data_IF_886188716558
#
_entry.id   IF_886188716558
#
_cell.length_a   1.000
_cell.length_b   1.000
_cell.length_c   1.000
_cell.angle_alpha   90.00
_cell.angle_beta   90.00
_cell.angle_gamma   90.00
#
_symmetry.space_group_name_H-M   'P 1'
#
loop_
_entity.id
_entity.type
_entity.pdbx_description
1 polymer ?
#
# COMPACT_ATOMS: atom_id res chain seq x y z
N UNK A 1 -11.01 -19.09 30.79
CA UNK A 1 -12.03 -19.51 29.64
C UNK A 1 -12.27 -18.52 28.10
N UNK A 2 -12.32 -17.51 28.31
CA UNK A 2 -12.27 -16.60 26.98
C UNK A 2 -10.66 -16.02 26.36
N UNK A 3 -9.79 -16.45 27.40
CA UNK A 3 -8.44 -15.99 26.78
C UNK A 3 -7.83 -17.57 26.02
N UNK A 4 -8.20 -19.06 26.99
CA UNK A 4 -8.06 -20.25 26.39
C UNK A 4 -8.55 -20.27 25.06
N UNK A 5 -10.27 -19.78 24.93
CA UNK A 5 -11.09 -20.11 23.89
C UNK A 5 -10.43 -18.75 22.54
N UNK A 6 -9.42 -17.90 22.96
CA UNK A 6 -8.73 -17.10 21.90
C UNK A 6 -7.50 -17.55 21.22
N UNK A 7 -6.79 -18.60 22.61
CA UNK A 7 -5.81 -19.17 21.96
C UNK A 7 -5.80 -20.13 21.05
N UNK A 8 -6.95 -21.21 21.06
CA UNK A 8 -7.34 -22.24 19.86
C UNK A 8 -7.67 -21.50 18.95
N UNK A 9 -8.74 -20.26 18.42
CA UNK A 9 -9.04 -19.50 17.24
C UNK A 9 -7.52 -18.67 16.89
N UNK A 10 -6.54 -18.62 17.42
CA UNK A 10 -5.18 -18.14 16.64
C UNK A 10 -4.55 -19.59 16.51
N UNK A 11 -4.72 -20.01 15.49
CA UNK A 11 -4.00 -21.04 14.93
C UNK A 11 -2.95 -20.53 14.81
N UNK A 12 -1.58 -21.48 14.60
CA UNK A 12 -0.57 -21.01 14.08
C UNK A 12 0.01 -20.34 13.07
N UNK A 13 -0.20 -18.94 13.26
CA UNK A 13 0.28 -18.23 12.02
C UNK A 13 1.79 -17.94 11.55
N UNK A 14 1.86 -19.01 10.75
CA UNK A 14 3.44 -18.82 10.61
C UNK A 14 3.54 -18.01 9.34
N UNK A 15 4.04 -16.98 9.32
CA UNK A 15 4.08 -15.41 8.54
C UNK A 15 5.58 -16.17 7.33
N UNK A 16 6.11 -17.35 8.01
CA UNK A 16 7.43 -17.62 7.02
C UNK A 16 7.16 -18.84 6.18
N UNK A 17 5.90 -19.49 6.39
CA UNK A 17 5.76 -20.53 4.92
C UNK A 17 5.35 -20.23 3.64
N UNK A 18 6.17 -20.69 2.74
CA UNK A 18 6.30 -20.93 1.33
C UNK A 18 5.61 -21.90 0.53
N UNK A 19 4.93 -22.10 -0.40
CA UNK A 19 4.68 -23.08 -1.46
C UNK A 19 5.86 -23.71 -2.38
N UNK A 20 5.72 -24.65 -2.32
CA UNK A 20 6.74 -25.03 -3.80
C UNK A 20 6.86 -24.19 -5.15
N UNK A 21 7.57 -23.52 -5.86
CA UNK A 21 8.26 -22.86 -6.93
C UNK A 21 7.29 -23.34 -7.69
N UNK A 22 6.19 -23.22 -8.20
CA UNK A 22 5.34 -23.87 -9.45
C UNK A 22 5.67 -22.83 -10.69
N UNK A 23 6.81 -22.27 -11.26
CA UNK A 23 6.59 -21.32 -12.23
C UNK A 23 6.03 -22.07 -13.84
N UNK A 24 5.47 -21.40 -14.50
CA UNK A 24 5.21 -21.72 -15.64
C UNK A 24 5.84 -21.00 -16.68
N UNK A 25 6.53 -19.50 -16.27
CA UNK A 25 7.52 -18.93 -17.08
C UNK A 25 8.00 -18.27 -15.91
N UNK A 26 9.90 -18.09 -15.58
CA UNK A 26 10.41 -17.31 -15.19
C UNK A 26 11.31 -16.70 -16.06
N UNK A 27 11.77 -15.41 -15.82
CA UNK A 27 12.68 -14.46 -16.39
C UNK A 27 14.19 -14.69 -15.62
N UNK A 28 15.61 -14.68 -15.99
CA UNK A 28 16.80 -14.46 -15.40
C UNK A 28 16.40 -13.37 -14.37
N UNK A 29 17.63 -13.30 -13.61
CA UNK A 29 17.67 -11.96 -13.00
C UNK A 29 18.24 -10.92 -13.66
N UNK A 30 18.07 -9.85 -12.84
CA UNK A 30 18.49 -8.43 -13.80
C UNK A 30 17.46 -8.21 -14.51
N UNK A 31 17.99 -6.62 -14.87
CA UNK A 31 17.50 -5.87 -15.60
C UNK A 31 17.81 -5.29 -16.93
N UNK A 32 17.63 -5.75 -18.10
CA UNK A 32 17.84 -5.00 -19.70
C UNK A 32 16.88 -4.58 -20.49
N UNK A 33 16.86 -3.51 -21.52
CA UNK A 33 16.29 -3.43 -21.85
C UNK A 33 15.24 -4.78 -23.06
N UNK A 34 15.94 -5.54 -23.06
CA UNK A 34 15.81 -6.91 -23.42
C UNK A 34 14.37 -7.35 -22.83
N UNK A 35 14.87 -7.89 -21.38
CA UNK A 35 14.04 -8.22 -20.34
C UNK A 35 12.85 -7.26 -20.26
N UNK A 36 12.76 -5.67 -20.49
CA UNK A 36 11.85 -4.91 -20.52
C UNK A 36 10.72 -5.29 -21.69
N UNK A 37 11.39 -5.69 -23.19
CA UNK A 37 10.77 -5.94 -24.37
C UNK A 37 9.89 -7.09 -24.01
N UNK A 38 10.27 -8.00 -23.92
CA UNK A 38 10.19 -9.51 -23.85
C UNK A 38 8.79 -9.74 -22.29
N UNK A 39 8.72 -8.60 -21.36
CA UNK A 39 7.58 -8.78 -20.60
C UNK A 39 6.52 -8.24 -21.54
N UNK A 40 7.03 -7.05 -22.24
CA UNK A 40 5.76 -6.34 -23.08
C UNK A 40 5.10 -7.60 -24.22
N UNK A 41 6.09 -8.12 -24.70
CA UNK A 41 5.77 -9.14 -26.23
C UNK A 41 4.80 -9.79 -25.36
N UNK A 42 5.24 -11.23 -24.54
CA UNK A 42 4.68 -11.72 -23.93
C UNK A 42 3.39 -11.60 -23.58
N UNK A 43 3.05 -10.08 -23.17
CA UNK A 43 1.81 -9.53 -22.62
C UNK A 43 0.84 -8.95 -23.90
N UNK A 44 1.53 -9.24 -25.41
CA UNK A 44 0.43 -8.63 -26.14
C UNK A 44 0.24 -7.22 -26.41
N UNK A 45 1.37 -5.99 -25.61
CA UNK A 45 1.16 -4.99 -25.29
C UNK A 45 0.67 -4.25 -26.57
N UNK A 46 0.49 -3.16 -26.68
CA UNK A 46 0.47 -2.26 -27.78
C UNK A 46 2.09 -1.37 -28.10
N UNK A 47 2.38 -0.88 -29.12
CA UNK A 47 3.60 -0.37 -29.18
C UNK A 47 4.11 0.82 -27.96
N UNK A 48 2.75 1.24 -28.19
CA UNK A 48 2.53 2.80 -27.57
C UNK A 48 3.27 2.78 -25.60
N UNK A 49 2.93 1.44 -25.21
CA UNK A 49 3.21 0.69 -23.97
C UNK A 49 4.78 0.48 -24.12
N UNK A 50 5.01 -0.35 -25.10
CA UNK A 50 6.47 -1.40 -25.36
C UNK A 50 7.68 0.06 -24.84
N UNK A 51 7.00 1.28 -26.17
CA UNK A 51 8.09 2.58 -26.29
C UNK A 51 8.17 3.10 -24.92
N UNK A 52 6.83 2.92 -23.51
CA UNK A 52 7.01 3.87 -22.63
C UNK A 52 7.56 3.14 -21.60
N UNK A 53 7.46 1.91 -21.53
CA UNK A 53 8.71 0.69 -21.18
C UNK A 53 10.12 0.73 -21.36
N UNK A 54 10.45 1.03 -22.13
CA UNK A 54 11.66 1.15 -22.71
C UNK A 54 12.42 2.89 -21.74
N UNK A 55 11.68 3.25 -22.43
CA UNK A 55 12.14 5.17 -21.98
C UNK A 55 12.31 5.45 -20.43
N UNK A 56 10.77 4.37 -19.51
CA UNK A 56 11.06 4.42 -18.61
C UNK A 56 12.36 3.76 -18.27
N UNK A 57 12.58 2.57 -18.23
CA UNK A 57 13.93 1.75 -18.08
C UNK A 57 15.02 2.66 -18.29
N UNK A 58 15.16 3.63 -19.79
CA UNK A 58 16.69 3.79 -19.53
C UNK A 58 16.48 5.06 -18.20
N UNK A 59 15.61 5.88 -18.11
CA UNK A 59 15.32 6.59 -16.91
C UNK A 59 15.83 6.32 -15.77
N UNK A 60 15.31 4.95 -15.19
CA UNK A 60 15.77 3.68 -14.15
C UNK A 60 16.94 4.15 -14.23
N UNK A 61 17.71 3.91 -15.44
CA UNK A 61 19.31 2.91 -15.53
C UNK A 61 20.26 4.55 -15.06
N UNK A 62 19.73 5.43 -15.92
CA UNK A 62 20.63 6.99 -15.77
C UNK A 62 20.10 7.74 -14.22
N UNK A 63 19.39 7.47 -13.85
CA UNK A 63 18.60 7.84 -12.16
C UNK A 63 19.47 7.53 -11.09
N UNK A 64 20.05 8.64 -10.74
CA UNK A 64 20.72 8.06 -8.96
C UNK A 64 19.99 7.58 -8.03
N UNK A 65 20.00 7.10 -6.70
CA UNK A 65 19.47 6.23 -6.29
C UNK A 65 19.35 7.85 -4.90
N UNK A 66 17.37 7.70 -4.81
CA UNK A 66 17.32 8.85 -3.91
C UNK A 66 18.50 9.13 -2.52
N UNK A 67 18.85 10.15 -2.22
CA UNK A 67 19.58 11.08 -1.39
C UNK A 67 18.56 11.17 0.07
N UNK A 68 17.77 10.79 0.45
CA UNK A 68 16.92 10.43 1.45
C UNK A 68 16.52 9.06 2.24
N UNK A 69 15.84 8.95 2.92
CA UNK A 69 15.58 7.59 3.45
C UNK A 69 17.31 7.03 4.50
N UNK A 70 16.62 5.45 4.40
CA UNK A 70 17.71 4.70 4.96
C UNK A 70 18.98 5.10 3.68
N UNK A 71 20.01 5.63 3.50
CA UNK A 71 21.10 5.35 2.49
C UNK A 71 21.39 4.26 2.61
N UNK A 72 21.87 3.72 3.73
CA UNK A 72 22.79 2.24 3.76
C UNK A 72 21.93 0.80 3.35
N UNK A 73 20.60 0.98 3.52
CA UNK A 73 19.95 0.09 3.52
C UNK A 73 19.52 -0.05 1.84
N UNK A 74 19.59 1.48 1.31
CA UNK A 74 18.78 1.33 -0.31
C UNK A 74 20.22 0.89 -1.27
N UNK A 75 21.68 0.88 -0.42
CA UNK A 75 22.84 0.67 -1.23
C UNK A 75 23.11 -0.38 -1.47
N UNK A 76 22.02 -1.07 -0.61
CA UNK A 76 22.19 -3.08 -0.16
C UNK A 76 21.67 -3.22 -1.64
N UNK A 77 20.67 -2.43 -2.51
CA UNK A 77 19.76 -3.41 -3.49
C UNK A 77 20.50 -3.90 -4.48
N UNK A 78 20.35 -5.04 -4.50
CA UNK A 78 21.52 -5.55 -6.05
C UNK A 78 20.23 -5.71 -7.19
N UNK A 79 19.85 -4.57 -7.98
CA UNK A 79 18.66 -5.09 -9.16
C UNK A 79 19.77 -5.92 -10.16
N UNK A 80 20.46 -6.34 -9.80
CA UNK A 80 21.01 -7.53 -10.96
C UNK A 80 20.55 -8.69 -10.15
N UNK A 81 20.17 -8.84 -9.08
CA UNK A 81 20.15 -10.18 -8.25
C UNK A 81 18.41 -10.25 -8.12
N UNK A 82 17.23 -9.58 -8.52
CA UNK A 82 15.80 -9.57 -8.92
C UNK A 82 15.47 -10.01 -10.05
N UNK A 83 14.66 -11.07 -9.95
CA UNK A 83 13.76 -11.59 -10.76
C UNK A 83 12.56 -10.52 -11.07
N UNK A 84 12.35 -10.21 -12.26
CA UNK A 84 11.71 -9.06 -12.57
C UNK A 84 10.15 -9.20 -13.17
N UNK A 85 9.74 -10.94 -13.20
CA UNK A 85 8.95 -11.81 -14.20
C UNK A 85 9.06 -13.04 -13.91
N UNK A 86 7.66 -13.41 -13.46
CA UNK A 86 7.43 -14.57 -13.07
C UNK A 86 5.69 -15.09 -12.87
N UNK A 87 5.76 -15.75 -13.81
CA UNK A 87 4.35 -16.42 -14.16
C UNK A 87 3.89 -17.60 -13.87
N UNK A 88 2.81 -18.10 -12.84
CA UNK A 88 2.34 -18.91 -11.67
C UNK A 88 1.32 -19.85 -12.57
N UNK A 89 0.51 -18.92 -13.04
CA UNK A 89 -0.70 -19.69 -13.87
C UNK A 89 -0.74 -18.76 -15.13
N UNK A 90 -1.25 -19.94 -16.26
CA UNK A 90 -1.50 -19.38 -17.38
C UNK A 90 -2.64 -19.14 -17.65
N UNK A 91 -3.68 -18.63 -16.84
CA UNK A 91 -5.32 -18.30 -16.89
C UNK A 91 -5.42 -17.36 -15.53
N UNK A 92 -6.14 -16.42 -15.90
CA UNK A 92 -6.84 -15.66 -14.72
C UNK A 92 -8.35 -16.44 -14.63
N UNK A 93 -8.56 -16.73 -13.34
CA UNK A 93 -10.09 -18.02 -13.53
C UNK A 93 -10.81 -17.00 -12.60
N UNK A 94 -12.11 -17.28 -12.88
CA UNK A 94 -13.24 -16.44 -12.37
C UNK A 94 -14.06 -16.94 -11.19
N UNK A 95 -13.91 -18.02 -10.96
CA UNK A 95 -14.73 -19.24 -10.11
C UNK A 95 -12.76 -19.96 -9.57
N UNK A 96 -13.49 -19.82 -8.11
CA UNK A 96 -12.36 -19.69 -6.88
C UNK A 96 -11.96 -21.61 -6.67
N UNK A 97 -12.82 -21.85 -7.47
CA UNK A 97 -12.59 -23.51 -7.52
C UNK A 97 -11.90 -24.18 -8.72
N UNK A 98 -11.80 -23.33 -9.52
CA UNK A 98 -10.64 -23.25 -10.98
C UNK A 98 -9.56 -23.34 -10.64
N UNK A 99 -8.81 -22.57 -9.62
CA UNK A 99 -7.90 -21.76 -9.66
C UNK A 99 -6.36 -23.08 -8.67
N UNK A 100 -5.36 -22.86 -9.01
CA UNK A 100 -4.71 -24.12 -8.68
C UNK A 100 -4.26 -24.11 -7.09
N UNK A 101 -4.53 -25.66 -6.56
CA UNK A 101 -4.98 -26.12 -5.37
C UNK A 101 -3.59 -25.69 -4.46
N UNK A 102 -2.31 -24.97 -4.80
CA UNK A 102 -1.42 -25.04 -3.87
C UNK A 102 -1.60 -23.52 -3.83
N UNK A 103 -2.03 -22.53 -4.35
CA UNK A 103 -2.46 -21.25 -5.01
C UNK A 103 -3.90 -20.97 -4.07
N UNK A 104 -4.51 -21.90 -4.36
CA UNK A 104 -5.89 -21.67 -3.24
C UNK A 104 -5.70 -21.64 -1.49
N UNK A 105 -4.65 -22.76 -1.14
CA UNK A 105 -4.21 -23.31 -0.23
C UNK A 105 -3.25 -22.02 0.39
N UNK A 106 -3.00 -21.31 -0.06
CA UNK A 106 -1.75 -20.49 0.05
C UNK A 106 -2.76 -18.75 0.56
N UNK A 107 -4.01 -19.07 -0.13
CA UNK A 107 -4.51 -17.68 0.36
C UNK A 107 -5.80 -18.10 1.08
N UNK A 108 -6.09 -19.51 1.32
CA UNK A 108 -6.73 -19.95 2.83
C UNK A 108 -5.92 -19.92 3.69
N UNK A 109 -4.45 -20.30 4.12
CA UNK A 109 -3.94 -20.35 5.17
C UNK A 109 -3.66 -18.85 5.62
N UNK A 110 -3.86 -17.57 4.75
CA UNK A 110 -3.41 -16.55 4.76
C UNK A 110 -4.93 -15.29 5.65
N UNK A 111 -5.81 -16.36 5.60
CA UNK A 111 -6.98 -16.45 6.39
C UNK A 111 -8.11 -15.17 5.08
N UNK A 112 -8.30 -15.75 4.16
CA UNK A 112 -9.10 -15.38 3.46
C UNK A 112 -10.26 -15.80 3.14
N UNK A 113 -11.29 -15.89 3.68
CA UNK A 113 -12.46 -16.86 4.15
C UNK A 113 -13.36 -16.68 2.69
N UNK A 114 -14.11 -17.80 2.39
CA UNK A 114 -15.14 -17.42 1.35
C UNK A 114 -15.91 -16.86 1.93
N UNK A 115 -16.58 -16.30 2.86
CA UNK A 115 -17.59 -15.69 3.22
C UNK A 115 -16.70 -13.89 3.10
N UNK A 116 -15.47 -13.97 2.66
CA UNK A 116 -15.57 -12.19 2.55
C UNK A 116 -15.66 -12.24 1.25
N UNK A 117 -15.55 -13.17 0.38
CA UNK A 117 -15.68 -13.31 -1.39
C UNK A 117 -17.70 -12.57 -1.29
N UNK A 118 -18.15 -12.84 -0.26
CA UNK A 118 -19.89 -13.06 -0.30
C UNK A 118 -20.09 -11.63 0.11
N UNK A 119 -19.33 -10.80 0.60
CA UNK A 119 -19.68 -9.30 1.31
C UNK A 119 -18.78 -8.75 0.61
N UNK A 120 -17.64 -8.55 -0.49
CA UNK A 120 -17.39 -7.83 -1.22
C UNK A 120 -17.90 -7.72 -2.60
N UNK A 121 -17.85 -6.06 -3.14
CA UNK A 121 -18.36 -5.76 -4.85
C UNK A 121 -17.34 -6.34 -5.80
N UNK A 122 -16.38 -6.82 -5.58
CA UNK A 122 -15.27 -7.34 -6.29
C UNK A 122 -14.04 -7.93 -5.85
N UNK A 123 -13.16 -9.31 -5.99
CA UNK A 123 -11.74 -9.36 -5.67
C UNK A 123 -11.25 -9.66 -6.74
N UNK A 124 -10.46 -9.67 -6.50
CA UNK A 124 -8.73 -10.02 -7.16
C UNK A 124 -7.66 -10.28 -6.08
N UNK A 125 -6.99 -11.61 -6.65
CA UNK A 125 -6.04 -11.49 -6.26
C UNK A 125 -4.58 -11.94 -7.14
N UNK A 126 -3.73 -11.79 -6.48
CA UNK A 126 -2.33 -11.79 -7.56
C UNK A 126 -1.53 -12.12 -6.74
N UNK A 127 -0.66 -13.38 -7.29
CA UNK A 127 -0.12 -14.20 -7.31
C UNK A 127 1.72 -14.04 -7.93
N UNK A 128 2.32 -13.47 -7.10
CA UNK A 128 3.88 -13.57 -8.10
C UNK A 128 3.49 -12.04 -9.04
N UNK A 129 4.05 -12.44 -10.55
CA UNK A 129 3.45 -11.05 -11.26
C UNK A 129 2.04 -10.85 -12.22
N UNK A 130 1.35 -11.86 -12.08
CA UNK A 130 0.19 -11.60 -12.37
C UNK A 130 -1.12 -11.92 -11.32
N UNK A 131 -2.40 -11.70 -12.30
CA UNK A 131 -3.62 -12.37 -11.11
C UNK A 131 -4.09 -13.40 -11.57
N UNK A 132 -4.49 -14.12 -10.47
CA UNK A 132 -4.84 -15.56 -10.86
C UNK A 132 -6.60 -16.23 -10.75
N UNK A 133 -6.87 -14.83 -9.77
CA UNK A 133 -8.20 -14.85 -9.68
C UNK A 133 -8.77 -13.37 -10.24
N UNK A 134 -10.02 -13.13 -10.41
CA UNK A 134 -10.48 -12.30 -10.25
C UNK A 134 -12.19 -12.21 -10.77
N UNK A 135 -13.16 -11.62 -9.95
CA UNK A 135 -14.31 -11.57 -9.73
C UNK A 135 -14.90 -10.14 -9.23
N UNK A 136 -15.95 -9.78 -9.58
CA UNK A 136 -17.50 -8.39 -9.74
C UNK A 136 -18.89 -8.72 -9.73
N UNK A 137 -18.94 -8.35 -9.15
CA UNK A 137 -20.62 -8.67 -8.69
C UNK A 137 -21.38 -7.51 -10.14
N UNK A 138 -22.25 -8.98 -10.83
CA UNK A 138 -23.01 -8.43 -11.55
C UNK A 138 -23.75 -7.23 -11.99
N UNK A 139 -24.11 -6.65 -10.68
CA UNK A 139 -24.93 -5.74 -10.86
C UNK A 139 -24.02 -4.30 -10.81
N UNK A 140 -22.55 -4.42 -10.28
CA UNK A 140 -21.82 -3.13 -11.07
C UNK A 140 -21.67 -3.42 -12.34
N UNK A 141 -21.16 -4.38 -12.58
CA UNK A 141 -21.13 -4.65 -14.38
C UNK A 141 -22.35 -3.93 -15.07
N UNK A 142 -23.26 -4.32 -14.49
CA UNK A 142 -24.44 -3.84 -15.39
C UNK A 142 -24.66 -2.23 -15.26
N UNK A 143 -24.04 -1.60 -14.34
CA UNK A 143 -23.90 -0.14 -14.12
C UNK A 143 -22.87 0.38 -14.74
N UNK A 144 -21.83 -0.38 -15.69
CA UNK A 144 -20.81 -0.21 -16.38
C UNK A 144 -19.51 0.22 -15.16
N UNK A 145 -19.22 -0.28 -14.09
CA UNK A 145 -18.19 -0.54 -13.41
C UNK A 145 -17.04 -1.43 -13.80
N UNK A 146 -16.17 -0.64 -14.21
CA UNK A 146 -15.21 -1.54 -15.11
C UNK A 146 -13.95 -2.03 -13.14
N UNK A 147 -13.63 -3.01 -12.96
CA UNK A 147 -13.11 -3.75 -12.33
C UNK A 147 -12.01 -5.02 -13.20
N UNK A 148 -10.65 -4.80 -13.43
CA UNK A 148 -10.08 -5.30 -13.86
C UNK A 148 -8.42 -5.61 -13.10
N UNK A 149 -7.63 -7.15 -13.65
CA UNK A 149 -6.24 -6.52 -13.24
C UNK A 149 -5.76 -5.57 -14.22
N UNK A 150 -4.57 -5.05 -14.19
CA UNK A 150 -3.97 -3.55 -15.52
C UNK A 150 -3.54 -4.44 -16.59
N UNK A 151 -3.32 -5.85 -17.07
CA UNK A 151 -3.25 -6.17 -17.76
C UNK A 151 -4.54 -6.52 -18.57
N UNK A 152 -5.41 -6.75 -18.06
CA UNK A 152 -6.92 -6.93 -18.78
C UNK A 152 -7.25 -5.45 -18.79
N UNK A 153 -7.07 -4.66 -18.46
CA UNK A 153 -7.29 -3.20 -18.40
C UNK A 153 -6.97 -2.46 -19.69
N UNK A 154 -5.50 -2.41 -19.95
CA UNK A 154 -4.90 -2.39 -20.96
C UNK A 154 -5.19 -2.92 -21.97
N UNK A 155 -5.64 -3.88 -22.02
CA UNK A 155 -6.22 -5.02 -23.60
C UNK A 155 -7.53 -4.73 -23.88
N UNK A 156 -8.37 -4.50 -23.17
CA UNK A 156 -9.43 -4.28 -22.89
C UNK A 156 -10.17 -2.58 -23.39
N UNK A 157 -9.95 -2.00 -22.59
CA UNK A 157 -10.18 -0.74 -22.44
C UNK A 157 -8.80 0.09 -22.78
N UNK A 158 -7.95 -0.01 -23.85
CA UNK A 158 -7.07 0.62 -24.12
C UNK A 158 -6.63 2.47 -24.50
N UNK A 159 -7.69 2.51 -24.62
CA UNK A 159 -7.49 4.31 -25.04
C UNK A 159 -8.23 4.99 -23.60
N UNK A 160 -8.39 4.41 -22.43
CA UNK A 160 -8.82 4.66 -21.06
C UNK A 160 -7.85 4.56 -20.23
N UNK A 161 -6.80 3.33 -20.85
CA UNK A 161 -5.72 3.20 -19.82
C UNK A 161 -4.59 4.75 -20.40
N UNK A 162 -4.44 4.88 -21.97
CA UNK A 162 -3.58 5.47 -22.66
C UNK A 162 -3.75 7.14 -22.08
N UNK A 163 -4.84 7.42 -21.51
CA UNK A 163 -5.62 8.67 -21.17
C UNK A 163 -4.76 8.90 -19.99
N UNK A 164 -5.18 8.22 -18.67
CA UNK A 164 -4.58 8.01 -17.31
C UNK A 164 -3.48 7.59 -17.08
N UNK A 165 -2.71 6.70 -17.75
CA UNK A 165 -1.86 6.05 -17.22
C UNK A 165 -0.56 7.10 -17.31
N UNK A 166 0.31 7.24 -15.91
CA UNK A 166 1.18 7.55 -16.15
C UNK A 166 0.53 9.72 -15.48
N UNK A 167 -0.69 9.97 -16.10
CA UNK A 167 -0.89 11.16 -15.75
C UNK A 167 -0.89 11.89 -14.58
N UNK A 168 -0.67 10.86 -13.64
CA UNK A 168 -0.30 11.54 -11.83
C UNK A 168 1.18 10.85 -11.17
N UNK A 169 1.44 9.40 -11.94
CA UNK A 169 2.39 9.60 -11.18
C UNK A 169 2.92 9.37 -12.53
N UNK A 170 3.99 10.24 -13.21
CA UNK A 170 5.04 9.62 -13.91
C UNK A 170 6.21 9.54 -13.86
N UNK A 171 6.60 8.43 -14.73
CA UNK A 171 8.39 7.41 -14.89
C UNK A 171 9.31 8.44 -14.21
N UNK A 172 9.10 9.68 -14.08
CA UNK A 172 10.39 10.29 -14.54
C UNK A 172 10.21 11.00 -12.90
N UNK A 173 9.00 10.64 -11.90
CA UNK A 173 8.76 11.16 -10.70
C UNK A 173 9.96 11.29 -10.02
N UNK A 174 10.12 8.98 -9.55
CA UNK A 174 11.34 9.08 -8.91
C UNK A 174 11.84 7.63 -9.55
N UNK A 175 12.99 7.00 -9.01
CA UNK A 175 13.78 6.02 -9.56
C UNK A 175 12.59 4.93 -9.24
N UNK A 176 12.01 4.55 -8.43
CA UNK A 176 11.30 3.30 -8.31
C UNK A 176 10.05 3.44 -9.33
N UNK A 177 9.69 4.71 -9.10
CA UNK A 177 8.61 5.05 -10.13
C UNK A 177 8.77 4.65 -11.82
N UNK A 178 10.20 5.35 -11.83
CA UNK A 178 10.70 4.51 -13.39
C UNK A 178 10.93 3.02 -13.07
N UNK A 179 11.52 2.38 -12.61
CA UNK A 179 11.93 1.15 -12.59
C UNK A 179 10.45 0.82 -12.37
N UNK A 180 9.05 0.85 -11.68
CA UNK A 180 7.81 0.16 -12.11
C UNK A 180 7.32 0.19 -13.18
N UNK A 181 7.03 1.71 -13.56
CA UNK A 181 6.84 1.86 -15.49
C UNK A 181 7.39 0.92 -16.50
N UNK A 182 8.78 0.69 -16.47
CA UNK A 182 9.55 -0.50 -17.04
C UNK A 182 8.81 -1.81 -16.94
N UNK A 183 8.58 -2.06 -15.93
CA UNK A 183 8.87 -3.51 -15.59
C UNK A 183 7.25 -4.10 -14.62
N UNK A 184 6.18 -3.25 -14.61
CA UNK A 184 5.46 -3.53 -14.14
C UNK A 184 4.13 -4.78 -14.52
N UNK A 185 3.32 -5.66 -14.04
CA UNK A 185 3.01 -6.27 -14.22
C UNK A 185 1.79 -6.87 -13.10
N UNK A 186 0.67 -7.10 -13.48
CA UNK A 186 -0.77 -7.10 -12.49
C UNK A 186 -1.00 -5.37 -12.04
N UNK A 187 -1.82 -5.87 -10.53
CA UNK A 187 -2.45 -4.62 -10.30
C UNK A 187 -3.76 -4.57 -10.64
N UNK A 188 -4.68 -3.47 -10.18
CA UNK A 188 -5.64 -2.93 -10.53
C UNK A 188 -6.48 -2.06 -11.54
N UNK A 189 -6.94 -2.18 -12.61
CA UNK A 189 -7.26 -0.96 -12.99
C UNK A 189 -8.89 -1.03 -12.80
N UNK A 190 -9.75 0.09 -12.56
CA UNK A 190 -10.92 0.62 -12.13
C UNK A 190 -11.56 2.04 -12.29
N UNK A 191 -12.89 1.53 -12.82
CA UNK A 191 -13.63 2.75 -13.80
C UNK A 191 -14.62 2.98 -13.17
N UNK A 192 -15.28 3.64 -12.44
CA UNK A 192 -16.32 4.28 -11.79
C UNK A 192 -17.04 5.14 -12.52
N UNK A 193 -18.09 5.18 -13.08
CA UNK A 193 -19.19 5.95 -14.50
C UNK A 193 -19.06 6.72 -13.83
N UNK A 194 -19.71 8.29 -13.98
CA UNK A 194 -20.42 9.23 -13.94
C UNK A 194 -21.89 8.70 -12.92
N UNK A 195 -22.03 9.25 -11.60
CA UNK A 195 -23.18 8.88 -10.62
C UNK A 195 -23.34 7.75 -10.21
N UNK A 196 -22.46 6.80 -10.17
CA UNK A 196 -22.58 5.69 -9.58
C UNK A 196 -21.62 5.09 -8.43
N UNK A 197 -22.55 4.69 -7.32
CA UNK A 197 -21.59 4.63 -6.01
C UNK A 197 -21.85 2.87 -5.79
N UNK A 198 -20.49 2.58 -5.49
CA UNK A 198 -20.25 1.22 -5.11
C UNK A 198 -20.47 1.25 -3.65
N UNK A 199 -21.26 0.75 -2.94
CA UNK A 199 -21.55 0.61 -1.71
C UNK A 199 -20.58 0.10 -0.69
N UNK A 200 -20.25 -1.22 -1.00
CA UNK A 200 -18.90 -2.06 -0.64
C UNK A 200 -18.04 -2.12 -1.17
N UNK A 201 -17.19 -2.67 -0.14
CA UNK A 201 -15.52 -2.39 -0.96
C UNK A 201 -15.47 -2.68 -1.67
N UNK A 202 -14.33 -2.81 -3.20
CA UNK A 202 -13.94 -3.75 -3.91
C UNK A 202 -12.21 -4.05 -3.08
N UNK A 203 -11.53 -5.31 -3.48
CA UNK A 203 -10.44 -5.66 -2.63
C UNK A 203 -9.49 -6.29 -3.68
N UNK A 204 -8.18 -6.04 -3.48
CA UNK A 204 -6.84 -6.70 -3.86
C UNK A 204 -6.10 -7.72 -2.87
N UNK A 205 -5.92 -8.65 -3.32
CA UNK A 205 -4.35 -9.40 -2.50
C UNK A 205 -3.09 -9.43 -3.19
N UNK A 206 -2.45 -9.29 -2.87
CA UNK A 206 -0.93 -9.62 -3.30
C UNK A 206 0.02 -10.23 -2.88
N UNK A 207 0.33 -11.14 -3.21
CA UNK A 207 1.38 -12.42 -2.45
C UNK A 207 2.68 -12.36 -3.55
N UNK A 208 3.38 -12.36 -2.82
CA UNK A 208 5.13 -12.74 -3.18
C UNK A 208 5.69 -13.89 -2.77
N UNK A 209 5.71 -15.07 -3.14
CA UNK A 209 6.13 -16.81 -2.62
C UNK A 209 7.34 -16.95 -3.48
N UNK A 210 7.72 -16.17 -4.36
CA UNK A 210 9.05 -16.81 -4.42
C UNK A 210 10.49 -15.94 -4.55
N UNK A 211 11.40 -17.16 -4.30
CA UNK A 211 13.19 -16.34 -3.66
C UNK A 211 13.47 -15.08 -5.07
N UNK A 212 14.03 -14.16 -4.53
CA UNK A 212 14.63 -12.79 -4.97
C UNK A 212 13.63 -12.68 -6.40
N UNK A 213 12.21 -12.34 -5.95
CA UNK A 213 10.80 -11.65 -6.37
C UNK A 213 10.92 -10.52 -6.52
N UNK A 214 10.99 -10.29 -7.41
CA UNK A 214 10.40 -8.34 -7.69
C UNK A 214 8.73 -8.44 -8.16
N UNK A 215 8.01 -7.98 -7.26
CA UNK A 215 6.52 -7.44 -7.84
C UNK A 215 6.70 -5.65 -7.77
N UNK A 216 5.46 -5.47 -8.91
CA UNK A 216 5.81 -4.51 -9.79
C UNK A 216 4.19 -3.88 -10.15
N UNK A 217 3.58 -4.02 -9.39
CA UNK A 217 2.23 -3.87 -9.45
C UNK A 217 1.48 -2.72 -9.73
N UNK A 218 0.66 -2.36 -10.44
CA UNK A 218 0.40 -0.83 -11.04
C UNK A 218 -1.03 -0.70 -10.70
N UNK A 219 -1.64 0.19 -10.24
CA UNK A 219 -2.64 0.35 -9.88
C UNK A 219 -3.26 1.47 -10.84
N UNK A 220 -4.50 1.61 -11.17
CA UNK A 220 -5.03 2.70 -11.86
C UNK A 220 -6.88 2.59 -11.49
N UNK A 221 -6.85 4.01 -10.58
CA UNK A 221 -8.12 4.09 -10.10
C UNK A 221 -9.23 5.35 -10.72
N UNK A 222 -9.95 5.15 -11.36
CA UNK A 222 -10.76 6.36 -11.86
C UNK A 222 -11.87 6.50 -11.23
N UNK A 223 -12.35 7.23 -10.77
CA UNK A 223 -14.18 7.73 -10.20
C UNK A 223 -14.67 9.08 -10.91
N UNK A 224 -15.57 8.64 -11.92
CA UNK A 224 -16.27 10.03 -12.90
C UNK A 224 -17.13 10.66 -11.77
N UNK A 225 -17.25 11.68 -12.66
CA UNK A 225 -18.27 13.02 -12.27
C UNK A 225 -18.96 11.95 -10.69
N UNK A 226 -19.20 12.62 -9.49
CA UNK A 226 -19.91 12.03 -8.70
C UNK A 226 -20.30 10.92 -8.25
N UNK A 227 -19.26 9.84 -8.68
CA UNK A 227 -19.00 8.61 -8.48
C UNK A 227 -18.00 8.54 -6.98
N UNK A 228 -18.53 7.18 -6.46
CA UNK A 228 -17.97 6.98 -5.26
C UNK A 228 -17.48 5.28 -5.15
N UNK A 229 -16.54 4.98 -4.41
CA UNK A 229 -15.84 4.16 -4.50
C UNK A 229 -15.02 3.55 -3.25
N UNK A 230 -14.98 2.59 -2.38
CA UNK A 230 -13.84 2.45 -1.71
C UNK A 230 -13.03 0.44 -1.87
N UNK A 231 -11.61 0.98 -1.94
CA UNK A 231 -10.72 0.28 -2.62
C UNK A 231 -9.91 -0.57 -1.05
N UNK A 232 -9.44 -1.95 -1.37
CA UNK A 232 -8.60 -2.06 0.16
C UNK A 232 -8.11 -3.25 -0.60
N UNK A 233 -6.42 -2.99 -0.22
CA UNK A 233 -5.70 -3.54 -0.52
C UNK A 233 -4.74 -4.56 0.70
N UNK A 234 -4.00 -5.60 0.26
CA UNK A 234 -4.06 -6.78 1.48
C UNK A 234 -2.60 -7.04 0.67
N UNK A 235 -1.41 -7.03 1.25
CA UNK A 235 -0.02 -7.37 0.64
C UNK A 235 0.59 -8.28 1.39
N UNK A 236 1.42 -9.21 0.98
CA UNK A 236 2.00 -10.66 2.35
C UNK A 236 2.96 -10.85 1.12
N UNK A 237 3.99 -11.21 1.65
CA UNK A 237 5.23 -12.22 1.76
C UNK A 237 5.90 -13.37 2.49
N UNK A 238 6.10 -14.38 2.16
CA UNK A 238 7.09 -14.89 3.49
C UNK A 238 8.41 -14.36 3.85
N UNK A 239 9.11 -15.08 4.57
CA UNK A 239 10.52 -14.76 4.92
C UNK A 239 11.21 -15.49 4.20
N UNK A 240 11.98 -15.01 3.47
CA UNK A 240 13.18 -15.71 3.27
C UNK A 240 14.77 -15.26 3.71
N UNK A 241 15.91 -16.25 2.94
CA UNK A 241 16.83 -15.93 3.40
C UNK A 241 17.79 -14.60 2.60
N UNK A 242 17.28 -14.33 1.69
CA UNK A 242 17.66 -12.87 0.47
C UNK A 242 16.51 -12.63 0.56
N UNK A 243 16.84 -11.02 -0.14
CA UNK A 243 16.00 -9.59 0.19
C UNK A 243 14.91 -9.47 -1.24
N UNK A 244 14.32 -9.69 -1.12
CA UNK A 244 12.92 -9.23 -1.76
C UNK A 244 12.63 -8.01 -2.15
N UNK A 245 11.89 -7.13 -3.51
CA UNK A 245 12.21 -5.77 -3.73
C UNK A 245 10.10 -5.80 -4.57
N UNK A 246 9.65 -4.82 -3.28
CA UNK A 246 7.98 -4.52 -3.97
C UNK A 246 7.86 -3.52 -4.51
N UNK A 247 8.30 -2.90 -5.28
CA UNK A 247 8.10 -1.73 -5.98
C UNK A 247 6.69 -0.78 -6.94
N UNK A 248 5.63 -0.52 -5.85
CA UNK A 248 4.31 -0.47 -6.57
C UNK A 248 3.79 1.17 -6.63
N UNK A 249 3.03 1.24 -7.45
CA UNK A 249 2.65 2.58 -8.87
C UNK A 249 1.09 2.81 -8.28
N UNK A 250 0.56 3.29 -7.50
CA UNK A 250 -1.02 3.42 -7.36
C UNK A 250 -1.22 5.17 -7.86
N UNK A 251 -2.43 5.01 -8.66
CA UNK A 251 -2.78 6.64 -9.48
C UNK A 251 -4.60 6.53 -8.97
N UNK A 252 -5.29 7.69 -8.76
CA UNK A 252 -5.95 7.86 -7.98
C UNK A 252 -6.28 9.09 -8.96
N UNK A 253 -7.77 9.35 -9.47
CA UNK A 253 -8.09 10.35 -10.54
C UNK A 253 -9.77 10.40 -9.81
N UNK A 254 -9.77 11.71 -9.14
CA UNK A 254 -11.24 11.86 -8.73
C UNK A 254 -11.90 12.67 -9.57
N UNK A 255 -12.23 12.72 -9.86
CA UNK A 255 -13.42 13.68 -10.85
C UNK A 255 -14.32 14.46 -9.92
N UNK A 256 -14.68 15.80 -10.82
CA UNK A 256 -15.71 16.71 -10.00
C UNK A 256 -16.38 15.99 -8.96
N UNK A 257 -16.49 16.17 -7.86
CA UNK A 257 -17.51 15.92 -6.96
C UNK A 257 -17.41 13.93 -6.52
N UNK A 258 -16.45 13.60 -7.31
CA UNK A 258 -15.94 12.19 -6.52
C UNK A 258 -15.56 11.87 -5.53
N UNK A 259 -15.41 10.34 -5.06
CA UNK A 259 -14.84 10.07 -3.85
C UNK A 259 -13.96 8.89 -4.03
N UNK A 260 -12.74 8.60 -3.57
CA UNK A 260 -12.02 7.76 -3.54
C UNK A 260 -11.27 7.34 -2.49
N UNK A 261 -11.76 6.63 -1.61
CA UNK A 261 -10.93 5.99 -0.61
C UNK A 261 -10.18 4.31 -0.66
N UNK A 262 -9.10 4.49 -0.34
CA UNK A 262 -8.19 3.26 -0.42
C UNK A 262 -7.66 3.54 0.76
N UNK A 263 -7.64 1.74 1.07
CA UNK A 263 -7.13 1.49 2.43
C UNK A 263 -6.21 -0.03 1.88
N UNK A 264 -5.26 0.32 2.67
CA UNK A 264 -4.22 -1.37 2.38
C UNK A 264 -3.35 -1.29 4.14
N UNK A 265 -3.55 -2.95 4.27
CA UNK A 265 -2.77 -3.17 5.35
C UNK A 265 -1.76 -3.89 4.64
N UNK A 266 -0.82 -3.57 5.18
CA UNK A 266 0.85 -4.56 4.56
C UNK A 266 2.30 -5.12 5.80
N UNK A 267 1.97 -6.74 5.12
CA UNK A 267 2.55 -7.24 6.38
C UNK A 267 3.37 -7.72 5.55
N UNK A 268 4.59 -7.38 4.99
CA UNK A 268 5.98 -7.84 4.27
C UNK A 268 6.69 -8.46 5.86
N UNK A 269 7.67 -9.65 5.09
CA UNK A 269 8.61 -10.09 5.94
C UNK A 269 9.76 -9.26 5.92
N UNK A 270 10.47 -9.02 6.91
CA UNK A 270 11.89 -8.44 7.55
C UNK A 270 12.53 -8.38 6.18
N UNK A 271 12.42 -8.99 5.06
CA UNK A 271 13.80 -9.11 3.99
C UNK A 271 13.01 -8.53 2.73
N UNK A 272 12.08 -7.65 2.88
CA UNK A 272 11.15 -6.87 2.01
C UNK A 272 11.50 -5.47 1.60
N UNK A 273 12.05 -4.93 1.04
CA UNK A 273 12.18 -3.65 0.63
C UNK A 273 10.95 -3.24 -0.49
N UNK A 274 10.43 -2.20 0.43
CA UNK A 274 8.75 -1.46 0.18
C UNK A 274 9.02 -0.14 -0.53
N UNK A 275 8.84 -0.32 -1.58
CA UNK A 275 9.34 1.14 -2.53
C UNK A 275 8.24 1.92 -2.99
N UNK A 276 7.12 2.20 -2.85
CA UNK A 276 5.75 2.38 -3.55
C UNK A 276 6.02 4.04 -3.39
N UNK A 277 5.24 3.93 -4.58
CA UNK A 277 4.50 5.61 -5.06
C UNK A 277 3.23 5.63 -5.25
N UNK A 278 2.43 6.84 -4.22
CA UNK A 278 1.23 6.40 -4.34
C UNK A 278 0.98 7.80 -4.49
N UNK A 279 -0.30 8.52 -5.49
CA UNK A 279 -1.09 9.65 -5.62
C UNK A 279 -2.11 9.50 -5.97
N UNK A 280 -2.53 10.44 -6.10
CA UNK A 280 -4.20 10.65 -6.01
C UNK A 280 -4.59 12.43 -6.71
N UNK A 281 -4.75 13.11 -7.41
CA UNK A 281 -5.71 13.92 -8.31
C UNK A 281 -7.06 14.19 -7.59
N UNK A 282 -7.16 15.10 -6.66
CA UNK A 282 -8.91 15.80 -6.41
C UNK A 282 -9.21 16.93 -7.67
N UNK A 283 -10.02 16.52 -7.96
CA UNK A 283 -11.06 17.94 -8.76
C UNK A 283 -11.67 18.37 -7.89
N UNK A 284 -12.47 19.58 -8.70
CA UNK A 284 -13.74 19.95 -7.82
C UNK A 284 -14.91 19.41 -7.42
N UNK A 285 -14.59 19.65 -5.74
CA UNK A 285 -15.88 18.89 -4.85
C UNK A 285 -15.27 17.53 -4.68
N UNK A 286 -14.22 17.15 -5.14
CA UNK A 286 -13.39 15.66 -5.31
C UNK A 286 -13.08 15.59 -3.80
N UNK A 287 -13.39 13.93 -3.05
CA UNK A 287 -12.46 13.54 -2.09
C UNK A 287 -11.97 12.43 -2.45
N UNK A 288 -10.67 12.48 -2.02
CA UNK A 288 -9.47 11.39 -1.72
C UNK A 288 -9.55 10.79 -0.05
N UNK A 289 -9.27 9.51 0.07
CA UNK A 289 -8.53 9.27 1.65
C UNK A 289 -7.89 8.12 1.41
N UNK A 290 -6.55 8.22 2.09
CA UNK A 290 -5.76 7.03 2.26
C UNK A 290 -5.50 6.85 3.91
N UNK A 291 -5.79 5.27 3.68
CA UNK A 291 -5.61 4.60 5.40
C UNK A 291 -5.00 3.40 4.92
N UNK A 292 -3.66 3.88 5.77
CA UNK A 292 -2.42 3.00 5.05
C UNK A 292 -2.05 2.51 6.15
N UNK A 293 -2.09 1.03 6.50
CA UNK A 293 -1.27 0.13 7.50
C UNK A 293 0.12 -0.38 7.30
N UNK A 294 1.47 0.07 7.71
CA UNK A 294 2.60 -0.53 7.46
C UNK A 294 3.40 -1.37 8.54
N UNK A 295 3.27 -2.76 8.36
CA UNK A 295 3.61 -3.92 9.14
C UNK A 295 5.15 -4.34 8.65
N UNK A 296 6.39 -4.99 9.25
CA UNK A 296 7.24 -5.90 8.38
C UNK A 296 7.71 -4.94 7.62
N UNK A 297 8.74 -5.21 6.95
CA UNK A 297 9.66 -4.99 5.83
C UNK A 297 10.80 -4.98 6.08
N UNK A 298 12.06 -4.83 5.68
CA UNK A 298 13.18 -4.53 6.11
C UNK A 298 13.41 -2.90 6.15
N UNK A 299 13.01 -2.44 4.52
CA UNK A 299 12.58 -0.91 4.33
C UNK A 299 11.31 -0.46 3.96
N UNK A 300 10.48 -0.07 4.47
CA UNK A 300 9.73 0.95 3.52
C UNK A 300 10.09 2.30 3.39
N UNK A 301 9.56 2.84 1.73
CA UNK A 301 9.80 4.25 1.79
C UNK A 301 8.42 4.26 0.95
N UNK A 302 7.20 4.73 1.73
CA UNK A 302 5.75 5.15 1.52
C UNK A 302 5.31 6.29 1.79
N UNK A 303 5.03 7.30 0.99
CA UNK A 303 4.55 8.47 0.81
C UNK A 303 3.15 8.85 0.13
N UNK A 304 2.06 8.27 0.63
CA UNK A 304 0.64 8.89 0.02
C UNK A 304 0.45 10.59 -0.16
N UNK A 305 0.30 10.54 -1.51
CA UNK A 305 0.27 12.00 -1.96
C UNK A 305 -1.06 12.37 -2.27
N UNK A 306 -1.76 13.63 -2.24
CA UNK A 306 -2.71 14.24 -3.19
C UNK A 306 -2.50 15.33 -3.46
N UNK A 307 -2.88 15.41 -4.85
CA UNK A 307 -2.88 17.27 -5.21
C UNK A 307 -4.12 17.31 -5.54
N UNK A 308 -5.20 18.72 -4.70
CA UNK A 308 -6.12 19.09 -4.71
C UNK A 308 -6.45 20.29 -5.45
N UNK A 309 -6.60 19.66 -6.73
CA UNK A 309 -6.58 20.76 -8.07
C UNK A 309 -7.73 21.87 -8.34
N UNK A 310 -8.95 21.02 -7.99
CA UNK A 310 -10.09 21.54 -8.02
C UNK A 310 -10.96 22.22 -6.57
N UNK A 311 -11.28 23.18 -6.82
CA UNK A 311 -12.25 24.20 -5.82
C UNK A 311 -12.73 22.98 -4.67
N UNK A 312 -12.89 23.77 -3.51
CA UNK A 312 -13.55 22.72 -2.46
C UNK A 312 -13.00 21.34 -2.27
N UNK A 313 -11.96 20.92 -3.09
CA UNK A 313 -11.86 19.37 -2.80
C UNK A 313 -10.94 19.16 -1.46
N UNK A 314 -10.94 17.94 -1.23
CA UNK A 314 -10.59 17.63 0.10
C UNK A 314 -9.75 16.31 0.13
N UNK A 315 -8.71 16.13 1.32
CA UNK A 315 -7.97 15.23 1.19
C UNK A 315 -7.59 14.34 2.55
N UNK A 316 -7.59 12.95 2.98
CA UNK A 316 -7.22 12.67 4.31
C UNK A 316 -6.13 11.60 3.94
N UNK A 317 -5.38 11.62 5.23
CA UNK A 317 -4.30 10.65 5.23
C UNK A 317 -4.56 10.09 6.50
N UNK A 318 -4.84 9.00 7.00
CA UNK A 318 -4.77 8.31 8.14
C UNK A 318 -3.25 7.12 7.67
N UNK A 319 -2.19 7.32 8.40
CA UNK A 319 -1.17 6.24 8.04
C UNK A 319 -0.86 5.49 9.24
N UNK A 320 -0.62 4.18 9.68
CA UNK A 320 0.01 3.96 10.76
C UNK A 320 1.58 2.79 9.85
N UNK A 321 2.27 2.76 11.29
CA UNK A 321 3.67 2.23 11.48
C UNK A 321 3.90 1.05 12.39
N UNK A 322 4.20 0.41 11.94
CA UNK A 322 5.05 -0.59 13.47
C UNK A 322 6.38 -0.72 12.44
N UNK A 323 7.56 -0.91 13.48
CA UNK A 323 8.72 -1.11 12.99
C UNK A 323 9.64 -2.04 14.12
N UNK A 324 10.11 -3.20 14.02
CA UNK A 324 10.85 -3.96 14.37
C UNK A 324 12.02 -3.89 14.54
N UNK A 325 12.96 -5.23 15.58
CA UNK A 325 14.61 -5.52 15.18
C UNK A 325 14.63 -5.30 13.30
N UNK A 326 16.04 -4.49 13.30
CA UNK A 326 16.31 -4.66 11.99
C UNK A 326 15.47 -3.93 10.85
N UNK A 327 14.16 -3.47 11.16
CA UNK A 327 13.22 -2.52 10.19
C UNK A 327 13.67 -1.12 9.82
N UNK A 328 13.04 -0.47 9.06
CA UNK A 328 12.78 1.19 9.28
C UNK A 328 11.44 1.31 8.33
N UNK A 329 10.58 2.04 8.44
CA UNK A 329 9.42 2.11 8.48
C UNK A 329 9.66 4.04 8.04
N UNK A 330 10.20 4.37 6.96
CA UNK A 330 9.94 5.50 6.19
C UNK A 330 8.90 6.08 5.62
N UNK A 331 7.98 6.35 6.56
CA UNK A 331 6.42 6.36 6.14
C UNK A 331 5.87 8.10 6.50
N UNK A 332 5.17 8.49 5.15
CA UNK A 332 4.40 9.97 5.40
C UNK A 332 3.47 10.46 4.65
N UNK A 333 3.22 11.48 4.40
CA UNK A 333 2.27 11.98 3.32
C UNK A 333 2.16 13.15 2.63
N UNK A 334 2.13 13.36 1.70
CA UNK A 334 2.32 14.99 1.02
C UNK A 334 1.09 15.13 0.14
N UNK A 335 0.65 16.53 0.36
CA UNK A 335 -0.63 17.12 0.16
C UNK A 335 -0.13 18.39 -0.30
N UNK A 336 -0.86 19.03 -2.11
CA UNK A 336 -0.55 20.02 -2.27
C UNK A 336 -2.15 20.47 -2.47
N UNK A 337 -2.12 21.81 -2.12
CA UNK A 337 -3.35 22.91 -2.03
C UNK A 337 -3.17 23.72 -2.98
N UNK A 338 -3.61 23.53 -4.81
CA UNK A 338 -3.60 24.30 -5.64
C UNK A 338 -4.43 25.22 -6.24
N UNK A 339 -5.93 24.84 -5.83
CA UNK A 339 -6.96 25.00 -5.87
C UNK A 339 -7.42 26.12 -4.41
N UNK A 340 -8.56 26.89 -4.70
CA UNK A 340 -8.78 27.72 -3.42
C UNK A 340 -10.14 26.94 -2.51
N UNK A 341 -10.32 27.21 -0.99
CA UNK A 341 -10.66 26.66 -0.45
C UNK A 341 -11.34 25.16 -0.03
N UNK A 342 -9.91 24.43 -0.46
CA UNK A 342 -9.51 23.05 -0.35
C UNK A 342 -8.97 22.59 1.28
N UNK A 343 -9.69 21.69 1.86
CA UNK A 343 -9.27 21.73 2.83
C UNK A 343 -8.49 20.02 2.84
N UNK A 344 -7.57 20.16 4.19
CA UNK A 344 -6.50 18.22 4.38
C UNK A 344 -6.43 18.18 5.81
N UNK A 345 -6.43 16.87 5.96
CA UNK A 345 -6.35 16.13 7.19
C UNK A 345 -5.02 15.19 7.01
N UNK A 346 -4.20 15.21 8.10
CA UNK A 346 -3.13 14.13 8.29
C UNK A 346 -2.93 13.88 9.19
N UNK A 347 -3.13 12.44 9.37
CA UNK A 347 -2.81 11.53 10.97
C UNK A 347 -2.03 10.53 10.58
N UNK A 348 -0.69 10.45 11.07
CA UNK A 348 0.36 9.45 10.96
C UNK A 348 0.08 9.13 12.46
N UNK A 349 0.49 7.58 12.51
CA UNK A 349 0.90 7.48 13.96
C UNK A 349 2.60 6.32 13.78
N UNK A 350 3.08 6.27 14.44
CA UNK A 350 4.46 5.28 14.57
C UNK A 350 4.69 4.47 15.96
N UNK A 351 5.10 3.32 15.73
CA UNK A 351 5.30 2.47 17.37
C UNK A 351 6.44 2.20 16.54
N UNK A 352 7.45 1.84 17.29
CA UNK A 352 9.34 1.48 17.19
C UNK A 352 9.47 0.30 18.28
N UNK A 353 10.06 -0.55 18.26
CA UNK A 353 10.18 -1.82 19.09
C UNK A 353 11.79 -2.70 18.54
N UNK A 354 12.21 -2.68 19.48
CA UNK A 354 13.29 -3.84 19.71
C UNK A 354 14.28 -3.27 18.90
N UNK A 355 14.75 -2.05 18.75
CA UNK A 355 15.72 -1.06 17.77
C UNK A 355 15.37 -1.00 16.31
N UNK A 356 13.99 -0.84 16.17
CA UNK A 356 13.47 -0.71 15.16
C UNK A 356 13.06 0.47 14.71
N UNK A 357 13.20 1.52 13.77
CA UNK A 357 13.53 2.70 13.44
C UNK A 357 12.07 3.28 12.68
N UNK A 358 10.93 4.12 13.27
CA UNK A 358 9.86 4.68 12.49
C UNK A 358 10.85 6.46 12.15
N UNK A 359 10.25 6.63 10.74
CA UNK A 359 10.61 7.95 10.07
C UNK A 359 9.43 8.75 9.76
N UNK A 360 8.69 9.72 10.30
CA UNK A 360 7.34 10.47 9.57
C UNK A 360 7.77 11.58 8.82
N UNK A 361 7.81 11.27 6.93
CA UNK A 361 8.12 12.65 6.38
C UNK A 361 7.46 13.28 5.25
N UNK A 362 6.79 14.14 5.79
CA UNK A 362 5.38 15.23 5.76
C UNK A 362 5.72 15.96 5.01
N UNK A 363 5.40 16.37 4.04
CA UNK A 363 4.86 18.43 3.50
C UNK A 363 3.51 18.33 2.97
N UNK A 364 3.32 19.32 3.67
CA UNK A 364 2.28 19.92 2.76
C UNK A 364 2.72 21.67 2.13
N UNK A 365 1.75 21.75 0.89
CA UNK A 365 2.24 22.77 -0.02
C UNK A 365 0.82 23.64 -0.18
N UNK A 366 0.88 25.44 -0.12
CA UNK A 366 0.17 25.55 -0.42
C UNK A 366 0.38 26.79 -1.81
N UNK A 367 -0.37 27.04 -2.63
CA UNK A 367 -0.09 27.81 -3.57
C UNK A 367 -0.20 29.04 -3.51
N UNK A 368 0.85 29.89 -3.90
CA UNK A 368 -0.16 31.60 -3.71
C UNK A 368 -0.97 31.70 -4.09
N UNK A 369 -2.01 31.26 -5.03
CA UNK A 369 -3.10 31.14 -5.54
C UNK A 369 -4.55 30.52 -5.34
N UNK A 370 -4.04 29.61 -3.96
CA UNK A 370 -5.08 29.07 -3.22
C UNK A 370 -5.31 29.52 -1.96
N UNK A 371 -6.72 30.57 -2.15
CA UNK A 371 -7.05 31.24 -0.72
C UNK A 371 -7.93 30.40 -0.05
N UNK A 372 -8.07 30.66 1.37
CA UNK A 372 -9.25 29.97 2.14
C UNK A 372 -8.64 28.64 2.50
N UNK A 373 -7.96 27.94 2.47
CA UNK A 373 -7.17 26.99 2.65
C UNK A 373 -7.06 26.27 4.29
N UNK A 374 -7.75 25.12 4.44
CA UNK A 374 -7.33 24.60 5.78
C UNK A 374 -6.79 23.18 5.75
N UNK A 375 -5.18 23.27 6.93
CA UNK A 375 -4.78 21.85 7.02
C UNK A 375 -4.88 21.63 8.04
N UNK A 376 -4.72 20.10 8.24
CA UNK A 376 -4.12 19.62 9.93
C UNK A 376 -3.17 18.64 9.77
N UNK A 377 -2.04 18.74 9.97
CA UNK A 377 -1.29 17.55 10.56
C UNK A 377 -0.92 17.10 11.82
N UNK A 378 -1.08 16.04 12.03
CA UNK A 378 -0.81 15.48 13.68
C UNK A 378 0.17 13.92 13.28
N UNK A 379 1.32 13.97 13.84
CA UNK A 379 2.60 13.30 13.74
C UNK A 379 2.69 12.35 15.33
N UNK A 380 2.08 11.16 15.90
CA UNK A 380 2.71 10.87 16.79
C UNK A 380 3.74 9.50 16.72
N UNK A 381 4.35 9.37 17.67
CA UNK A 381 5.14 8.74 17.64
C UNK A 381 5.42 7.75 19.13
N UNK A 382 5.44 6.28 19.10
CA UNK A 382 5.74 5.65 20.29
C UNK A 382 6.98 4.97 20.18
N UNK A 383 7.80 5.13 21.49
CA UNK A 383 8.90 4.22 21.79
C UNK A 383 8.53 3.35 22.89
N UNK A 384 8.70 2.08 22.46
CA UNK A 384 8.98 1.01 23.17
C UNK A 384 9.71 0.57 24.39
N UNK A 385 11.19 0.96 24.11
CA UNK A 385 12.52 0.75 24.55
C UNK A 385 13.44 1.76 24.38
N UNK A 386 14.72 1.31 24.63
CA UNK A 386 16.02 2.57 24.53
C UNK A 386 16.77 2.34 23.53
N UNK A 387 16.36 0.87 23.29
CA UNK A 387 17.18 0.63 21.22
C UNK A 387 16.30 1.35 20.19
N UNK A 388 15.09 1.77 20.38
CA UNK A 388 14.15 2.26 18.97
C UNK A 388 14.12 3.66 19.00
N UNK A 389 14.10 4.13 17.65
CA UNK A 389 14.29 5.30 17.47
C UNK A 389 13.00 5.80 16.44
N UNK A 390 12.82 7.52 16.61
CA UNK A 390 11.25 8.08 15.47
C UNK A 390 12.04 9.31 15.26
N UNK A 391 11.90 9.42 14.09
CA UNK A 391 12.56 10.16 13.09
C UNK A 391 11.24 11.57 12.53
N UNK A 392 11.70 12.51 12.21
CA UNK A 392 10.13 13.41 12.10
C UNK A 392 10.59 14.49 11.25
N UNK A 393 10.83 14.50 9.64
CA UNK A 393 10.81 15.34 8.66
C UNK A 393 9.77 16.16 8.28
N UNK A 394 9.38 17.10 8.44
CA UNK A 394 8.16 18.18 8.26
C UNK A 394 8.18 18.90 7.36
N UNK A 395 8.16 19.32 6.28
CA UNK A 395 8.05 20.07 5.28
C UNK A 395 6.64 21.10 5.28
N UNK A 396 6.54 22.15 5.15
CA UNK A 396 5.21 23.21 5.22
C UNK A 396 6.04 24.43 4.11
N UNK A 397 5.25 24.43 3.07
CA UNK A 397 5.38 25.96 2.38
C UNK A 397 4.01 26.26 1.99
N UNK A 398 3.56 26.73 2.84
CA UNK A 398 2.35 28.18 2.68
C UNK A 398 2.50 29.29 2.10
N UNK A 399 1.98 29.51 0.92
CA UNK A 399 2.54 30.79 0.25
C UNK A 399 1.48 31.71 -0.20
N UNK A 400 -0.16 31.16 0.62
CA UNK A 400 -1.05 32.01 1.01
C UNK A 400 -1.39 32.53 2.36
N UNK A 401 -1.52 33.95 2.59
CA UNK A 401 -1.67 34.11 4.06
C UNK A 401 -3.44 33.74 4.39
N UNK A 402 -4.28 33.69 3.63
CA UNK A 402 -5.43 33.35 3.99
C UNK A 402 -5.45 31.60 4.09
N UNK A 403 -4.47 31.16 4.01
CA UNK A 403 -4.34 29.28 4.76
C UNK A 403 -4.56 29.67 6.02
N UNK A 404 -5.09 28.62 6.51
CA UNK A 404 -5.15 28.06 7.93
C UNK A 404 -3.91 26.81 8.00
N UNK A 405 -3.26 26.73 9.06
CA UNK A 405 -2.57 25.48 9.02
C UNK A 405 -1.99 25.19 10.90
N UNK A 406 -2.52 23.82 10.88
CA UNK A 406 -1.97 23.71 12.30
C UNK A 406 -1.46 22.14 12.13
N UNK A 407 -0.15 22.21 13.01
CA UNK A 407 0.68 21.04 12.93
C UNK A 407 1.05 20.51 14.24
N UNK A 408 0.79 19.63 14.43
CA UNK A 408 0.97 18.90 16.03
C UNK A 408 2.19 17.67 15.40
N UNK A 409 3.46 17.52 16.63
CA UNK A 409 4.13 16.36 16.52
C UNK A 409 4.09 15.62 17.85
N UNK A 410 4.35 14.74 18.23
CA UNK A 410 4.60 13.93 19.59
C UNK A 410 5.50 12.89 19.16
N UNK A 411 6.62 12.95 20.05
CA UNK A 411 7.43 11.60 20.22
C UNK A 411 7.30 11.08 21.47
N UNK A 412 6.74 10.47 22.01
CA UNK A 412 6.70 9.79 23.55
C UNK A 412 7.16 7.94 23.44
N UNK A 413 7.91 7.89 24.97
CA UNK A 413 8.12 6.33 25.25
C UNK A 413 7.02 5.97 26.13
N UNK A 414 6.70 4.78 25.92
CA UNK A 414 5.65 3.97 26.96
C UNK A 414 6.20 4.29 28.26
N UNK A 415 5.32 4.75 29.44
CA UNK A 415 5.29 5.02 30.65
C UNK A 415 5.02 4.08 31.23
N UNK A 416 6.07 3.71 31.81
CA UNK A 416 6.41 2.79 33.32
C UNK A 416 5.44 2.90 34.16
N UNK A 417 4.61 3.73 34.62
CA UNK A 417 2.98 3.80 35.13
C UNK A 417 1.90 3.08 34.77
N UNK A 418 2.09 3.64 33.36
CA UNK A 418 0.79 3.13 32.61
C UNK A 418 0.81 1.31 32.58
N UNK A 419 2.57 1.07 32.08
CA UNK A 419 2.71 -0.47 32.50
C UNK A 419 2.42 -1.02 33.81
N UNK A 420 2.85 -0.12 34.96
CA UNK A 420 3.13 -0.91 36.51
C UNK A 420 1.16 -0.54 36.76
N UNK A 421 0.32 0.11 36.59
CA UNK A 421 -1.13 0.58 36.48
C UNK A 421 -1.79 -1.31 36.10
N UNK A 422 -1.33 -1.32 35.01
CA UNK A 422 -1.87 -2.65 34.31
C UNK A 422 -1.71 -3.69 34.64
N UNK A 423 -0.22 -3.75 34.95
CA UNK A 423 0.35 -5.18 35.90
C UNK A 423 -0.59 -5.56 37.10
N UNK A 424 -0.82 -4.04 37.82
CA UNK A 424 -1.59 -3.99 39.49
C UNK A 424 -3.07 -4.20 38.99
N UNK A 425 -3.47 -4.62 37.95
CA UNK A 425 -5.04 -4.76 37.60
C UNK A 425 -4.64 -6.62 37.23
N UNK A 426 -3.53 -6.90 37.15
CA UNK A 426 -3.35 -8.72 36.39
C UNK A 426 -3.08 -8.90 35.34
N UNK A 427 -2.39 -7.93 34.52
CA UNK A 427 -2.37 -8.07 33.25
C UNK A 427 -0.46 -8.53 33.21
N UNK A 428 -0.20 -9.40 32.77
CA UNK A 428 1.06 -9.10 32.31
C UNK A 428 1.67 -8.05 31.64
N UNK A 429 3.35 -7.84 31.85
CA UNK A 429 3.71 -6.78 30.76
C UNK A 429 3.55 -6.90 29.21
N UNK A 430 3.71 -7.93 28.77
CA UNK A 430 3.05 -8.26 27.56
C UNK A 430 1.78 -7.54 27.32
N UNK A 431 0.35 -8.42 27.85
CA UNK A 431 -0.17 -8.11 27.77
C UNK A 431 -0.58 -6.76 27.90
N UNK A 432 -0.39 -5.43 28.95
CA UNK A 432 -0.43 -4.46 29.29
C UNK A 432 -0.05 -3.71 28.27
N UNK A 433 1.23 -4.02 27.57
CA UNK A 433 2.26 -3.13 26.54
C UNK A 433 1.16 -2.88 25.02
N UNK A 434 0.54 -4.52 25.06
CA UNK A 434 -0.59 -4.92 23.44
C UNK A 434 -1.76 -4.14 24.08
N UNK A 435 -2.08 -3.65 25.24
CA UNK A 435 -3.38 -2.93 25.37
C UNK A 435 -3.05 -1.34 25.22
N UNK A 436 -1.43 -1.10 25.51
CA UNK A 436 -1.43 0.37 25.29
C UNK A 436 -1.35 0.71 23.65
N UNK A 437 -0.40 -0.26 22.66
CA UNK A 437 -0.41 -0.18 21.72
C UNK A 437 -1.67 -0.44 20.76
N UNK A 438 -2.55 -0.98 21.04
CA UNK A 438 -3.94 -1.02 20.55
C UNK A 438 -4.95 0.00 20.68
N UNK A 439 -4.48 0.79 21.83
CA UNK A 439 -5.42 1.47 21.78
C UNK A 439 -4.55 3.56 20.91
N UNK A 440 -3.36 3.25 20.96
CA UNK A 440 -2.33 3.75 20.42
C UNK A 440 -3.11 4.23 18.81
N UNK A 441 -3.37 2.97 18.13
CA UNK A 441 -3.87 2.57 16.76
C UNK A 441 -5.27 2.61 16.40
N UNK A 442 -6.12 2.70 17.58
CA UNK A 442 -7.76 2.34 17.62
C UNK A 442 -8.12 3.68 16.23
N UNK A 443 -7.54 4.80 16.57
CA UNK A 443 -7.92 5.68 15.42
C UNK A 443 -7.92 5.34 13.53
N UNK A 444 -6.98 4.35 13.59
CA UNK A 444 -6.96 3.55 12.53
C UNK A 444 -7.55 2.39 12.01
N UNK A 445 -7.58 1.84 13.17
CA UNK A 445 -8.17 0.55 12.93
C UNK A 445 -9.51 0.42 12.96
N UNK A 446 -10.38 1.97 13.40
CA UNK A 446 -11.88 2.49 13.13
C UNK A 446 -12.36 2.58 11.55
N UNK A 447 -11.20 2.35 11.07
CA UNK A 447 -11.32 2.94 9.67
C UNK A 447 -11.42 2.18 8.81
N UNK A 448 -10.84 1.01 9.48
CA UNK A 448 -10.96 -0.45 8.29
C UNK A 448 -12.02 -1.20 8.35
N UNK A 449 -12.43 -2.09 7.55
CA UNK A 449 -13.53 -2.21 7.31
C UNK A 449 -13.18 -3.99 8.49
N UNK A 450 -13.93 -4.59 8.77
CA UNK A 450 -14.35 -5.00 10.31
C UNK A 450 -12.89 -6.26 10.45
N UNK A 451 -12.93 -7.06 9.33
CA UNK A 451 -12.36 -8.06 8.91
C UNK A 451 -10.16 -7.64 9.01
N UNK A 452 -10.34 -6.76 8.21
CA UNK A 452 -9.40 -5.95 8.48
C UNK A 452 -8.71 -5.61 9.86
N UNK A 453 -9.64 -4.66 10.50
CA UNK A 453 -9.36 -4.24 11.77
C UNK A 453 -9.00 -5.76 12.71
N UNK A 454 -9.55 -6.69 12.61
CA UNK A 454 -9.20 -7.95 13.45
C UNK A 454 -8.22 -8.44 12.91
N UNK A 455 -7.73 -8.62 11.70
CA UNK A 455 -6.79 -9.29 10.72
C UNK A 455 -5.22 -8.12 11.75
N UNK A 456 -5.20 -6.97 11.43
CA UNK A 456 -4.38 -6.22 12.01
C UNK A 456 -4.39 -6.22 13.77
N UNK A 457 -4.82 -6.28 14.14
CA UNK A 457 -5.05 -6.47 15.75
C UNK A 457 -4.00 -7.76 16.07
N UNK A 458 -4.86 -8.83 15.46
CA UNK A 458 -3.80 -10.33 15.73
C UNK A 458 -2.12 -9.80 14.95
N UNK A 459 -2.01 -9.43 13.78
CA UNK A 459 -0.39 -9.14 13.89
C UNK A 459 -0.40 -8.29 14.50
N UNK A 460 -0.69 -7.27 15.41
CA UNK A 460 -0.14 -6.23 16.74
C UNK A 460 0.25 -7.57 17.45
N UNK A 461 -0.57 -8.15 17.76
CA UNK A 461 -0.17 -9.08 18.58
C UNK A 461 0.64 -10.12 18.99
N UNK A 462 0.96 -10.68 17.60
CA UNK A 462 1.87 -11.26 17.26
C UNK A 462 3.17 -10.75 17.70
N UNK A 463 3.30 -9.39 16.56
CA UNK A 463 4.53 -8.54 17.02
C UNK A 463 5.17 -8.31 18.37
N UNK A 464 3.98 -8.45 19.08
CA UNK A 464 4.13 -7.85 20.48
C UNK A 464 4.55 -9.21 21.12
N UNK A 465 4.33 -10.52 21.05
CA UNK A 465 4.44 -11.23 21.21
C UNK A 465 5.79 -12.09 21.12
N UNK A 466 6.43 -11.52 19.69
CA UNK A 466 7.38 -12.51 19.31
C UNK A 466 9.16 -11.85 19.80
N UNK A 467 8.64 -11.11 21.22
CA UNK A 467 9.93 -10.53 22.00
C UNK A 467 10.40 -11.90 22.62
N UNK A 468 9.98 -12.54 22.62
CA UNK A 468 10.12 -14.37 23.51
C UNK A 468 11.04 -15.72 22.30
N UNK A 469 11.69 -15.25 21.45
CA UNK A 469 12.54 -16.46 20.70
C UNK A 469 13.76 -16.36 21.21
#
# INVERSE_FOLDING_TARGET
MAATEAREAVGEYKAGWHDPENATIRFDFGLSEQVVRDISALKNEPEWMTELRVKAFHHFDNRPMPTWGNMSMLEDIDFDKVCYFLRSSDATEKDWEDVPEDIRNTFDKLGIPEAEQKWLSGVTAQYESEAVYHSIREDLEQQGVIFLDMDSGLREYPELVKKWFCSVVPYQDNKFSALNTAVWSGGSFIYVPKGVHVEMPVQAYFRINAKNMGQFERTLIIADEGSSIHYVEGCTAPTYSTDSLHSAVVELIALPGAHIRYSTVQNWSTNVYNLVTKRGIAHENAKIEWVDGNIGSKLTMKYPSVILKGEGSHAEVISVAYSGNGQHQDAGAKIHHLASNTTSKILSKSISKDGGRGSYRGMVSVSPKAENCKLNVVCDALILDDGSRSDTYPTMEVANPSARCEHEASVSKVSDEQVFYLMSRGHSEEEALAMIVNGFFEPFTRELPMEYAVELNKLMALEMEGSIG
#
